data_IF_778571896124
#
_entry.id   IF_778571896124
#
_cell.length_a   1.000
_cell.length_b   1.000
_cell.length_c   1.000
_cell.angle_alpha   90.00
_cell.angle_beta   90.00
_cell.angle_gamma   90.00
#
_symmetry.space_group_name_H-M   'P 1'
#
loop_
_entity.id
_entity.type
_entity.pdbx_description
1 polymer ?
#
# COMPACT_ATOMS: atom_id res chain seq x y z
N UNK A 1 12.73 -2.78 15.25
CA UNK A 1 12.75 -1.23 14.76
C UNK A 1 12.30 -0.94 13.05
N UNK A 2 11.60 -0.69 12.92
CA UNK A 2 10.94 -0.40 11.56
C UNK A 2 11.81 0.92 10.88
N UNK A 3 12.57 0.35 9.89
CA UNK A 3 13.51 1.12 9.37
C UNK A 3 13.34 1.37 8.28
N UNK A 4 13.07 3.56 7.95
CA UNK A 4 12.63 3.99 7.14
C UNK A 4 13.34 4.04 6.55
N UNK A 5 13.02 3.70 4.51
CA UNK A 5 14.08 3.38 3.57
C UNK A 5 13.84 5.05 2.87
N UNK A 6 15.38 5.24 2.59
CA UNK A 6 16.06 6.53 2.08
C UNK A 6 17.16 6.45 1.43
N UNK A 7 16.77 6.00 -0.12
CA UNK A 7 18.13 6.24 -1.40
C UNK A 7 17.90 6.96 -2.01
N UNK A 8 16.95 7.64 -2.31
CA UNK A 8 16.94 8.84 -3.31
C UNK A 8 17.20 10.51 -2.55
N UNK A 9 17.31 10.69 -3.21
CA UNK A 9 18.16 12.34 -2.27
C UNK A 9 16.72 13.08 -1.86
N UNK A 10 15.68 12.87 -2.34
CA UNK A 10 14.58 13.30 -1.38
C UNK A 10 14.13 12.70 -0.16
N UNK A 11 14.19 11.37 -0.26
CA UNK A 11 13.55 10.74 0.84
C UNK A 11 15.29 10.86 1.84
N UNK A 12 16.66 10.99 1.37
CA UNK A 12 17.59 11.14 2.76
C UNK A 12 17.15 12.21 3.19
N UNK A 13 16.88 13.53 2.34
CA UNK A 13 16.70 15.00 2.86
C UNK A 13 15.89 14.73 4.05
N UNK A 14 14.66 14.04 3.64
CA UNK A 14 13.60 13.62 4.70
C UNK A 14 13.95 13.34 5.95
N UNK A 15 14.60 12.13 5.72
CA UNK A 15 15.34 11.59 6.71
C UNK A 15 16.28 12.10 7.22
N UNK A 16 16.78 13.49 7.06
CA UNK A 16 18.29 14.03 7.66
C UNK A 16 17.14 15.14 8.62
N UNK A 17 16.04 15.81 7.97
CA UNK A 17 15.04 16.67 8.88
C UNK A 17 14.51 15.43 9.85
N UNK A 18 13.99 14.60 9.67
CA UNK A 18 13.40 13.44 10.22
C UNK A 18 14.45 13.16 11.42
N UNK A 19 15.46 13.25 10.89
CA UNK A 19 16.57 12.92 12.56
C UNK A 19 16.74 14.47 13.20
N UNK A 20 16.58 15.68 12.81
CA UNK A 20 16.85 16.58 13.39
C UNK A 20 15.65 16.61 13.98
N UNK A 21 14.40 16.30 13.80
CA UNK A 21 13.11 16.56 14.70
C UNK A 21 13.41 15.74 16.01
N UNK A 22 14.39 14.25 16.18
CA UNK A 22 14.11 13.50 17.27
C UNK A 22 14.79 14.63 18.30
N UNK A 23 15.97 15.13 18.36
CA UNK A 23 16.16 16.46 19.52
C UNK A 23 15.46 17.55 19.78
N UNK A 24 14.90 17.99 18.67
CA UNK A 24 14.48 19.56 18.55
C UNK A 24 13.21 19.58 19.80
N UNK A 25 12.79 18.98 20.45
CA UNK A 25 11.07 18.95 20.46
C UNK A 25 9.84 19.42 20.11
N UNK A 26 9.97 19.86 19.14
CA UNK A 26 9.12 20.61 18.77
C UNK A 26 7.72 19.69 17.92
N UNK A 27 6.41 19.89 17.85
CA UNK A 27 5.36 19.61 17.06
C UNK A 27 5.67 19.42 15.62
N UNK A 28 5.37 18.23 14.87
CA UNK A 28 5.94 18.10 13.40
C UNK A 28 4.92 17.51 12.71
N UNK A 29 4.14 18.17 11.46
CA UNK A 29 3.70 17.62 10.71
C UNK A 29 4.17 16.65 9.48
N UNK A 30 3.84 15.68 8.91
CA UNK A 30 4.05 15.36 8.13
C UNK A 30 2.91 14.96 6.90
N UNK A 31 3.18 15.18 5.72
CA UNK A 31 1.98 15.20 4.71
C UNK A 31 2.74 13.94 3.78
N UNK A 32 1.54 13.60 2.86
CA UNK A 32 2.08 12.76 1.51
C UNK A 32 0.88 11.93 1.16
N UNK A 33 0.87 11.75 0.28
CA UNK A 33 0.04 11.15 -0.50
C UNK A 33 -0.53 9.54 0.56
N UNK A 34 -1.29 8.85 0.12
CA UNK A 34 -1.50 7.01 0.77
C UNK A 34 -0.30 6.37 0.85
N UNK A 35 0.34 5.53 1.87
CA UNK A 35 1.09 4.44 1.30
C UNK A 35 2.58 5.05 0.85
N UNK A 36 3.05 6.46 1.45
CA UNK A 36 3.83 7.05 1.39
C UNK A 36 5.19 6.72 2.22
N UNK A 37 4.65 6.32 3.33
CA UNK A 37 5.39 5.65 4.52
C UNK A 37 4.99 6.69 5.23
N UNK A 38 4.15 8.04 5.65
CA UNK A 38 4.22 8.61 6.76
C UNK A 38 4.30 8.14 8.60
N UNK A 39 3.02 6.81 8.70
CA UNK A 39 3.68 6.20 9.85
C UNK A 39 5.28 5.93 10.19
N UNK A 40 5.74 5.51 8.99
CA UNK A 40 7.32 4.74 9.18
C UNK A 40 8.43 6.00 9.82
N UNK A 41 8.11 6.93 9.07
CA UNK A 41 8.59 8.05 9.27
C UNK A 41 8.28 8.75 10.93
N UNK A 42 6.91 9.30 11.34
CA UNK A 42 6.92 9.71 12.64
C UNK A 42 7.00 8.40 13.54
N UNK A 43 7.34 6.77 13.23
CA UNK A 43 7.74 6.38 14.37
C UNK A 43 9.16 6.11 14.51
N UNK A 44 9.58 6.66 13.37
CA UNK A 44 11.32 6.98 13.18
C UNK A 44 11.96 7.84 14.13
N UNK A 45 11.09 9.33 13.78
CA UNK A 45 11.22 10.73 14.77
C UNK A 45 11.29 10.21 15.70
N UNK A 46 9.78 9.36 16.89
CA UNK A 46 9.61 9.34 18.17
C UNK A 46 8.97 7.89 18.08
N UNK A 47 10.06 6.76 18.18
CA UNK A 47 9.90 5.16 18.31
C UNK A 47 9.02 4.43 19.49
N UNK A 48 9.15 5.09 20.45
CA UNK A 48 8.54 4.97 21.88
C UNK A 48 7.12 5.82 21.93
N UNK A 49 6.66 6.47 20.69
CA UNK A 49 5.55 7.01 20.90
C UNK A 49 4.14 6.43 20.84
N UNK A 50 2.88 5.84 21.32
CA UNK A 50 1.70 5.68 20.84
C UNK A 50 1.60 6.80 19.94
N UNK A 51 0.50 5.44 19.52
CA UNK A 51 0.18 6.24 17.99
C UNK A 51 -1.52 6.17 17.93
N UNK A 52 -2.31 7.28 17.90
CA UNK A 52 -3.26 7.37 17.84
C UNK A 52 -3.78 7.86 16.84
N UNK A 53 -5.36 7.47 15.88
CA UNK A 53 -6.01 8.19 15.23
C UNK A 53 -6.93 9.53 15.61
N UNK A 54 -6.73 10.45 14.83
CA UNK A 54 -7.42 11.90 15.22
C UNK A 54 -8.76 11.71 15.52
N UNK A 55 -9.68 11.27 14.88
CA UNK A 55 -11.01 10.90 15.41
C UNK A 55 -10.88 9.88 16.71
N UNK A 56 -10.34 8.84 16.93
CA UNK A 56 -10.80 8.32 18.18
C UNK A 56 -10.07 8.91 19.60
N UNK A 57 -8.72 10.00 19.07
CA UNK A 57 -8.20 10.49 20.14
C UNK A 57 -9.62 11.79 20.71
N UNK A 58 -10.01 12.47 19.85
CA UNK A 58 -10.79 13.27 19.93
C UNK A 58 -12.30 13.34 20.88
N UNK A 59 -12.72 11.96 20.57
CA UNK A 59 -13.41 10.93 21.53
C UNK A 59 -12.99 10.78 22.70
N UNK A 60 -12.04 10.38 22.87
CA UNK A 60 -11.37 10.14 24.53
C UNK A 60 -10.95 11.53 25.23
N UNK A 61 -10.49 12.50 24.43
CA UNK A 61 -10.15 13.66 25.20
C UNK A 61 -11.55 14.35 25.16
N UNK A 62 -12.89 14.19 24.90
CA UNK A 62 -13.55 14.79 25.41
C UNK A 62 -14.47 13.86 26.23
N UNK A 63 -14.36 12.80 25.97
CA UNK A 63 -15.02 11.88 27.44
C UNK A 63 -13.84 11.70 28.48
N UNK A 64 -12.78 13.06 28.43
CA UNK A 64 -12.26 12.59 29.93
C UNK A 64 -11.32 11.98 30.09
N UNK A 65 -10.85 10.44 29.52
CA UNK A 65 -10.67 9.10 29.49
C UNK A 65 -8.98 8.72 29.08
N UNK A 66 -8.45 10.33 28.30
CA UNK A 66 -7.37 10.79 28.10
C UNK A 66 -6.13 11.25 29.27
N UNK A 67 -5.37 10.39 29.68
CA UNK A 67 -4.83 10.47 30.97
C UNK A 67 -3.37 10.81 30.45
N UNK A 68 -2.60 11.32 29.43
CA UNK A 68 -1.42 11.46 28.75
C UNK A 68 -0.84 12.92 29.10
N UNK A 69 0.48 13.14 29.68
CA UNK A 69 0.75 14.08 29.81
C UNK A 69 2.19 13.79 30.02
N UNK A 70 3.30 15.20 29.58
CA UNK A 70 4.89 15.14 29.39
C UNK A 70 5.23 14.29 28.21
N UNK A 71 4.48 13.56 27.59
CA UNK A 71 4.88 12.60 26.53
C UNK A 71 4.87 12.95 25.27
N UNK A 72 5.85 12.29 23.96
CA UNK A 72 5.27 12.48 22.70
C UNK A 72 4.04 11.10 22.23
N UNK A 73 3.57 11.74 21.50
CA UNK A 73 1.97 10.72 20.51
C UNK A 73 2.27 11.50 19.25
N UNK A 74 1.94 10.18 18.37
CA UNK A 74 1.70 10.40 16.84
C UNK A 74 0.52 10.34 16.65
N UNK A 75 0.11 11.44 15.88
CA UNK A 75 -1.23 11.57 15.50
C UNK A 75 -1.82 11.24 13.91
N UNK A 76 -2.67 9.85 13.89
CA UNK A 76 -2.68 9.62 12.11
C UNK A 76 -4.39 10.83 11.85
N UNK A 77 -3.88 11.01 10.95
CA UNK A 77 -4.97 11.73 9.65
C UNK A 77 -5.56 12.73 10.60
N UNK A 78 -4.16 13.82 11.22
CA UNK A 78 -4.94 15.05 12.10
C UNK A 78 -6.03 15.78 11.24
N UNK A 79 -6.18 15.88 9.91
CA UNK A 79 -7.07 16.52 9.25
C UNK A 79 -8.54 16.16 9.59
N UNK A 80 -8.67 15.16 10.39
CA UNK A 80 -9.76 14.28 11.18
C UNK A 80 -10.51 15.25 12.10
N UNK A 81 -9.69 15.62 12.99
CA UNK A 81 -9.82 16.81 13.95
C UNK A 81 -10.97 17.88 13.96
N UNK A 82 -12.17 17.57 14.24
CA UNK A 82 -13.20 18.93 14.23
C UNK A 82 -13.26 19.62 15.09
N UNK A 83 -12.50 19.24 16.29
CA UNK A 83 -12.86 20.42 17.50
C UNK A 83 -11.16 20.65 17.64
N UNK A 84 -10.66 21.65 17.05
CA UNK A 84 -8.83 22.16 17.12
C UNK A 84 -8.81 22.37 18.30
N UNK A 85 -10.03 23.30 18.42
CA UNK A 85 -9.70 24.30 19.94
C UNK A 85 -9.00 23.24 21.40
N UNK A 86 -10.39 22.30 21.53
CA UNK A 86 -10.34 21.21 22.58
C UNK A 86 -8.62 20.45 22.56
N UNK A 87 -8.31 20.16 21.18
CA UNK A 87 -7.42 19.16 20.68
C UNK A 87 -6.31 20.05 21.25
N UNK A 88 -5.84 21.65 21.22
CA UNK A 88 -4.86 21.95 20.89
C UNK A 88 -4.47 22.57 22.81
N UNK A 89 -5.89 22.92 23.33
CA UNK A 89 -5.56 23.35 24.72
C UNK A 89 -5.66 21.77 25.58
N UNK A 90 -5.70 21.10 25.17
CA UNK A 90 -5.64 19.97 25.75
C UNK A 90 -3.81 19.56 25.21
N UNK A 91 -3.45 19.23 24.18
CA UNK A 91 -1.75 19.17 23.84
C UNK A 91 -0.74 20.16 24.92
N UNK A 92 -1.41 21.42 25.41
CA UNK A 92 -0.85 22.86 25.95
C UNK A 92 -1.27 22.80 27.29
N UNK A 93 -2.02 21.90 28.07
CA UNK A 93 -2.49 21.61 29.32
C UNK A 93 -1.66 20.93 29.56
N UNK A 94 -1.66 19.47 29.08
CA UNK A 94 -0.66 18.26 29.16
C UNK A 94 0.66 18.06 29.15
N UNK A 95 1.47 19.47 28.30
CA UNK A 95 2.60 19.43 27.68
C UNK A 95 3.04 18.19 26.82
N UNK A 96 1.71 17.90 25.73
CA UNK A 96 2.21 16.72 24.78
C UNK A 96 3.01 17.26 23.66
N UNK A 97 4.13 16.37 23.34
CA UNK A 97 4.81 16.56 21.89
C UNK A 97 3.99 15.99 20.81
N UNK A 98 3.55 16.37 19.63
CA UNK A 98 3.06 15.98 18.59
C UNK A 98 3.39 15.80 17.22
N UNK A 99 3.55 14.91 16.87
CA UNK A 99 3.84 14.11 15.40
C UNK A 99 2.80 14.22 14.50
N UNK A 100 2.30 14.50 14.07
CA UNK A 100 1.05 14.12 13.06
C UNK A 100 1.20 14.03 11.65
N UNK A 101 0.44 13.06 11.19
CA UNK A 101 0.04 12.70 9.68
C UNK A 101 -0.43 13.30 8.81
N UNK A 102 -1.09 13.85 7.57
CA UNK A 102 -1.88 13.66 6.94
C UNK A 102 -1.94 13.43 5.49
N UNK A 103 -3.47 13.27 5.37
CA UNK A 103 -3.37 12.70 3.42
C UNK A 103 -3.69 14.37 2.89
N UNK A 104 -4.20 15.30 3.61
CA UNK A 104 -4.40 16.77 2.71
C UNK A 104 -3.16 17.17 2.63
N UNK A 105 -3.31 18.30 1.70
CA UNK A 105 -1.89 19.29 1.54
C UNK A 105 -2.60 20.53 2.36
N UNK A 106 -4.22 20.84 2.51
CA UNK A 106 -4.89 21.74 2.54
C UNK A 106 -5.08 21.69 4.35
N UNK A 107 -4.55 21.82 5.09
CA UNK A 107 -4.92 21.96 6.92
C UNK A 107 -6.04 23.31 7.22
N UNK A 108 -6.28 22.92 8.06
CA UNK A 108 -6.65 24.56 8.46
C UNK A 108 -5.87 25.28 9.45
N UNK A 109 -5.50 26.29 8.77
CA UNK A 109 -4.96 27.40 9.34
C UNK A 109 -4.26 27.41 10.50
N UNK A 110 -5.17 27.31 11.62
CA UNK A 110 -5.10 26.98 13.15
C UNK A 110 -3.77 25.64 13.46
N UNK A 111 -4.55 24.50 12.76
CA UNK A 111 -3.14 23.46 12.70
C UNK A 111 -1.79 24.02 12.17
N UNK A 112 -2.01 24.45 10.93
CA UNK A 112 -0.73 24.85 10.32
C UNK A 112 0.21 25.21 11.14
N UNK A 113 -0.27 26.55 11.73
CA UNK A 113 0.43 27.45 12.59
C UNK A 113 0.69 26.88 13.75
N UNK A 114 0.10 25.69 14.08
CA UNK A 114 0.79 24.81 15.63
C UNK A 114 1.60 23.83 15.26
N UNK A 115 2.38 23.59 14.12
CA UNK A 115 3.08 22.50 13.66
C UNK A 115 4.36 23.27 12.94
N UNK A 116 5.38 23.31 14.31
CA UNK A 116 6.75 24.37 13.64
C UNK A 116 6.91 24.28 12.34
N UNK A 117 7.38 22.45 12.53
CA UNK A 117 7.82 21.95 10.52
C UNK A 117 6.88 21.11 10.33
N UNK A 118 6.94 21.68 9.08
CA UNK A 118 5.97 20.26 8.07
C UNK A 118 7.22 19.64 7.08
N UNK A 119 6.64 17.90 7.04
CA UNK A 119 8.12 17.44 5.93
C UNK A 119 6.53 16.60 5.15
N UNK A 120 7.44 17.10 4.15
CA UNK A 120 6.17 16.23 2.83
C UNK A 120 6.83 15.44 2.07
N UNK A 121 6.41 13.43 2.12
CA UNK A 121 6.89 12.88 1.77
C UNK A 121 6.12 12.73 0.02
N UNK A 122 7.26 12.67 -0.96
CA UNK A 122 6.54 12.34 -2.26
C UNK A 122 6.14 10.95 -2.73
N UNK A 123 5.29 10.94 -3.85
CA UNK A 123 4.69 9.82 -4.37
C UNK A 123 6.33 8.83 -4.91
N UNK A 124 6.09 7.66 -4.88
CA UNK A 124 7.25 6.60 -4.64
C UNK A 124 7.73 6.50 -6.53
N UNK A 125 6.88 7.04 -7.16
CA UNK A 125 7.39 7.41 -8.68
C UNK A 125 8.12 7.96 -8.95
N UNK A 126 8.16 9.43 -7.92
CA UNK A 126 9.19 10.72 -7.96
C UNK A 126 10.61 10.10 -7.59
N UNK A 127 10.65 8.98 -6.66
CA UNK A 127 11.56 8.20 -5.91
C UNK A 127 12.25 6.99 -6.58
N UNK A 128 11.69 6.74 -7.39
CA UNK A 128 12.64 5.17 -8.01
C UNK A 128 13.40 4.99 -7.46
N UNK A 129 14.54 5.41 -6.83
CA UNK A 129 15.63 4.63 -6.50
C UNK A 129 15.29 3.84 -5.04
N UNK A 130 14.18 4.41 -4.53
CA UNK A 130 14.01 3.42 -3.35
C UNK A 130 12.88 2.11 -3.66
N UNK A 131 11.96 2.25 -4.65
CA UNK A 131 11.82 1.25 -5.13
C UNK A 131 12.45 -0.67 -5.17
N UNK A 132 13.46 -0.21 -5.32
CA UNK A 132 14.45 -1.77 -5.69
C UNK A 132 14.51 -2.17 -3.72
N UNK A 133 15.22 -1.14 -2.70
CA UNK A 133 15.13 -1.19 -1.52
C UNK A 133 13.63 -1.64 -0.86
N UNK A 134 12.88 -1.06 -1.13
CA UNK A 134 11.62 -1.04 -0.63
C UNK A 134 11.27 -2.71 -0.71
N UNK A 135 11.09 -3.07 -2.27
CA UNK A 135 10.95 -4.34 -2.83
C UNK A 135 11.84 -5.31 -2.29
N UNK A 136 13.15 -5.28 -1.92
CA UNK A 136 13.58 -6.16 -1.15
C UNK A 136 13.44 -6.58 0.14
N UNK A 137 12.92 -5.55 0.86
CA UNK A 137 12.38 -5.41 2.20
C UNK A 137 11.04 -6.12 1.89
N UNK A 138 10.18 -6.03 1.57
CA UNK A 138 8.64 -6.34 1.36
C UNK A 138 8.82 -8.04 0.88
N UNK A 139 10.30 -8.51 0.16
CA UNK A 139 10.68 -9.56 -0.65
C UNK A 139 11.14 -10.58 1.01
N UNK A 140 11.62 -9.69 1.63
CA UNK A 140 12.54 -10.92 2.71
C UNK A 140 10.94 -10.97 4.10
N UNK A 141 10.23 -9.95 4.11
CA UNK A 141 8.82 -9.98 5.07
C UNK A 141 8.43 -11.21 4.88
N UNK A 142 7.73 -10.84 3.21
CA UNK A 142 6.53 -12.13 2.58
C UNK A 142 7.41 -13.44 2.56
N UNK A 143 8.84 -13.72 2.37
CA UNK A 143 9.59 -15.23 2.85
C UNK A 143 9.37 -15.60 3.80
N UNK A 144 9.37 -14.71 5.00
CA UNK A 144 9.28 -14.77 6.14
C UNK A 144 7.25 -15.20 6.61
N UNK A 145 6.73 -14.34 6.40
CA UNK A 145 5.33 -14.55 6.39
C UNK A 145 4.65 -16.04 5.92
N UNK A 146 5.13 -15.76 4.49
CA UNK A 146 4.34 -17.15 3.86
C UNK A 146 5.57 -18.26 3.92
N UNK A 147 6.20 -18.02 4.62
CA UNK A 147 7.30 -19.40 4.81
C UNK A 147 8.06 -19.88 3.29
N UNK A 148 8.10 -19.09 2.29
CA UNK A 148 8.41 -19.63 1.12
C UNK A 148 10.39 -19.53 1.28
N UNK A 149 10.85 -20.91 0.83
CA UNK A 149 12.41 -20.84 0.91
C UNK A 149 12.91 -20.52 -0.34
N UNK A 150 12.35 -19.93 -1.51
CA UNK A 150 12.98 -19.49 -2.50
C UNK A 150 11.81 -17.70 -2.76
N UNK A 151 12.93 -17.07 -3.22
CA UNK A 151 12.34 -15.72 -3.93
C UNK A 151 11.83 -16.34 -4.91
N UNK A 152 10.66 -15.74 -5.56
CA UNK A 152 9.76 -15.79 -7.19
C UNK A 152 10.86 -15.60 -8.38
N UNK A 153 11.01 -15.96 -9.19
CA UNK A 153 11.49 -16.11 -10.47
C UNK A 153 11.16 -14.38 -10.95
N UNK A 154 10.01 -14.13 -11.26
CA UNK A 154 9.77 -12.94 -11.25
C UNK A 154 8.80 -11.57 -10.15
N UNK A 155 9.45 -11.04 -9.54
CA UNK A 155 8.50 -9.91 -9.05
C UNK A 155 7.89 -9.16 -9.91
N UNK A 156 6.50 -9.06 -9.43
CA UNK A 156 5.80 -8.27 -9.68
C UNK A 156 5.98 -6.25 -8.73
N UNK A 157 5.83 -5.46 -9.72
CA UNK A 157 6.43 -4.25 -9.09
C UNK A 157 4.96 -3.14 -9.64
N UNK A 158 4.48 -3.11 -8.11
CA UNK A 158 3.42 -1.87 -8.94
C UNK A 158 3.17 -0.94 -7.73
N UNK A 159 3.45 0.49 -8.54
CA UNK A 159 3.61 1.38 -7.25
C UNK A 159 2.52 2.56 -7.54
N UNK A 160 1.36 1.94 -8.14
CA UNK A 160 -0.39 3.21 -8.38
C UNK A 160 -0.48 3.38 -7.06
N UNK A 161 -0.61 2.93 -5.63
CA UNK A 161 -0.41 3.50 -4.13
C UNK A 161 0.64 3.48 -3.33
N UNK A 162 1.62 3.80 -4.04
CA UNK A 162 2.86 4.13 -3.30
C UNK A 162 3.36 2.39 -2.60
N UNK A 163 3.86 2.39 -1.50
CA UNK A 163 4.32 1.63 -1.05
C UNK A 163 3.30 0.51 -0.40
N UNK A 164 2.09 0.38 -1.06
CA UNK A 164 1.12 -0.36 -0.41
C UNK A 164 0.51 -1.21 -1.67
N UNK A 165 0.29 -0.91 -2.52
CA UNK A 165 0.80 -1.41 -4.01
C UNK A 165 1.40 -2.03 -3.69
N UNK A 166 2.76 -1.48 -4.05
CA UNK A 166 4.05 -2.06 -3.85
C UNK A 166 4.25 -3.71 -3.07
N UNK A 167 3.96 -3.62 -1.60
CA UNK A 167 3.70 -4.42 -0.80
C UNK A 167 2.78 -5.59 -1.35
N UNK A 168 1.82 -5.15 -1.88
CA UNK A 168 0.70 -6.35 -2.16
C UNK A 168 1.47 -7.04 -3.68
N UNK A 169 2.29 -6.33 -4.16
CA UNK A 169 2.49 -7.09 -5.18
C UNK A 169 3.60 -7.68 -5.12
N UNK A 170 4.35 -7.74 -4.55
CA UNK A 170 5.05 -8.15 -3.92
C UNK A 170 5.03 -9.96 -3.13
N UNK A 171 4.30 -9.70 -2.55
CA UNK A 171 3.51 -10.41 -2.02
C UNK A 171 2.40 -11.95 -2.64
N UNK A 172 2.10 -10.86 -3.66
CA UNK A 172 1.16 -11.72 -5.20
C UNK A 172 2.34 -12.56 -5.93
N UNK A 173 3.38 -12.14 -5.64
CA UNK A 173 4.85 -12.80 -6.74
C UNK A 173 5.36 -13.97 -5.90
N UNK A 174 5.43 -13.64 -4.56
CA UNK A 174 5.47 -15.22 -3.82
C UNK A 174 4.31 -15.78 -4.19
N UNK A 175 2.94 -15.61 -3.98
CA UNK A 175 2.00 -16.81 -3.52
C UNK A 175 1.35 -17.11 -4.91
N UNK A 176 2.27 -16.78 -5.75
CA UNK A 176 1.81 -17.32 -7.53
C UNK A 176 2.62 -18.67 -7.29
N UNK A 177 3.88 -18.46 -6.92
CA UNK A 177 4.67 -19.65 -6.63
C UNK A 177 3.99 -20.84 -5.95
N UNK A 178 3.30 -20.36 -5.02
CA UNK A 178 2.68 -20.93 -3.66
C UNK A 178 1.08 -21.89 -3.98
N UNK A 179 0.63 -21.08 -5.14
CA UNK A 179 -0.31 -21.34 -5.34
C UNK A 179 -0.74 -22.54 -6.00
N UNK A 180 -1.53 -23.56 -5.57
CA UNK A 180 -2.23 -25.06 -6.30
C UNK A 180 -3.68 -24.81 -7.28
N UNK A 181 -3.68 -25.87 -7.68
CA UNK A 181 -4.76 -26.23 -8.09
C UNK A 181 -5.96 -26.00 -7.38
N UNK A 182 -6.15 -25.82 -6.43
CA UNK A 182 -7.57 -26.06 -5.17
C UNK A 182 -7.66 -24.49 -5.17
N UNK A 183 -6.49 -23.80 -4.41
CA UNK A 183 -6.89 -22.29 -4.21
C UNK A 183 -6.96 -21.66 -5.72
N UNK A 184 -6.26 -21.59 -6.78
CA UNK A 184 -6.97 -21.29 -7.91
C UNK A 184 -8.32 -21.51 -8.27
N UNK A 185 -9.14 -22.44 -7.96
CA UNK A 185 -10.42 -23.24 -8.22
C UNK A 185 -11.08 -21.80 -7.24
N UNK A 186 -10.33 -22.05 -5.96
CA UNK A 186 -11.36 -21.50 -5.17
C UNK A 186 -11.33 -19.91 -5.18
N UNK A 187 -10.15 -19.13 -5.51
CA UNK A 187 -10.32 -17.61 -5.94
C UNK A 187 -11.09 -17.47 -7.25
N UNK A 188 -11.49 -17.87 -8.34
CA UNK A 188 -11.97 -18.18 -9.38
C UNK A 188 -13.69 -18.09 -8.87
N UNK A 189 -13.87 -19.10 -8.45
CA UNK A 189 -14.97 -19.76 -7.49
C UNK A 189 -15.87 -18.61 -6.50
N UNK A 190 -14.95 -17.67 -5.51
CA UNK A 190 -14.87 -16.38 -5.34
C UNK A 190 -15.23 -15.39 -6.02
N UNK A 191 -14.68 -15.01 -7.04
CA UNK A 191 -14.97 -13.70 -7.43
C UNK A 191 -16.15 -14.09 -8.85
N UNK A 192 -16.19 -15.46 -8.74
CA UNK A 192 -17.67 -15.64 -10.09
C UNK A 192 -19.16 -14.92 -9.12
N UNK A 193 -19.01 -15.72 -7.70
CA UNK A 193 -19.74 -15.36 -6.72
C UNK A 193 -19.96 -13.93 -6.46
N UNK A 194 -18.90 -13.52 -6.28
CA UNK A 194 -18.91 -11.86 -5.64
C UNK A 194 -19.91 -10.92 -6.96
N UNK A 195 -19.42 -10.98 -8.42
CA UNK A 195 -19.79 -10.39 -9.78
C UNK A 195 -21.01 -11.34 -9.89
N UNK A 196 -21.67 -12.54 -9.84
CA UNK A 196 -22.34 -13.36 -10.45
C UNK A 196 -24.09 -12.74 -10.32
N UNK A 197 -24.33 -11.85 -11.39
CA UNK A 197 -25.33 -10.88 -11.62
C UNK A 197 -26.00 -11.30 -13.26
N UNK A 198 -27.41 -11.48 -12.96
CA UNK A 198 -28.21 -11.30 -14.52
C UNK A 198 -28.48 -13.15 -14.77
N UNK A 199 -29.08 -13.21 -16.11
CA UNK A 199 -29.30 -14.59 -16.96
C UNK A 199 -28.90 -15.27 -17.43
N UNK A 200 -26.82 -14.82 -17.86
CA UNK A 200 -26.16 -15.11 -18.98
C UNK A 200 -24.64 -15.15 -18.04
N UNK A 201 -24.38 -15.28 -16.70
CA UNK A 201 -23.38 -15.33 -16.28
C UNK A 201 -22.01 -16.21 -16.95
N UNK A 202 -22.61 -17.41 -17.07
CA UNK A 202 -21.70 -18.55 -17.65
C UNK A 202 -20.93 -17.66 -18.94
N UNK A 203 -21.51 -17.20 -19.72
CA UNK A 203 -20.99 -16.49 -20.88
C UNK A 203 -19.77 -14.98 -20.67
N UNK A 204 -20.56 -14.65 -19.49
CA UNK A 204 -19.95 -13.36 -18.73
C UNK A 204 -18.55 -13.97 -18.09
N UNK A 205 -18.53 -15.01 -17.23
CA UNK A 205 -17.31 -15.13 -16.92
C UNK A 205 -16.06 -16.19 -17.90
N UNK A 206 -16.60 -16.86 -18.56
CA UNK A 206 -15.65 -17.24 -19.57
C UNK A 206 -14.90 -17.31 -20.06
N UNK A 207 -14.55 -15.51 -19.95
CA UNK A 207 -13.13 -15.19 -20.74
C UNK A 207 -11.63 -15.69 -19.43
N UNK A 208 -12.60 -16.00 -18.07
CA UNK A 208 -11.55 -16.31 -17.14
C UNK A 208 -11.18 -17.13 -16.98
N UNK A 209 -11.28 -18.30 -17.83
CA UNK A 209 -10.94 -19.51 -18.19
C UNK A 209 -10.09 -19.78 -19.63
N UNK A 210 -10.36 -18.62 -20.61
CA UNK A 210 -9.89 -19.01 -21.95
C UNK A 210 -9.20 -17.98 -22.15
N UNK A 211 -8.92 -16.62 -21.83
CA UNK A 211 -8.33 -16.33 -21.92
C UNK A 211 -6.78 -16.26 -21.75
N UNK A 212 -6.59 -17.02 -20.35
CA UNK A 212 -5.71 -17.48 -19.32
C UNK A 212 -4.97 -18.72 -20.08
N UNK A 213 -5.83 -19.48 -20.94
CA UNK A 213 -5.49 -20.28 -21.40
C UNK A 213 -4.66 -19.96 -23.08
N UNK A 214 -5.30 -19.40 -23.80
CA UNK A 214 -4.72 -19.02 -25.07
C UNK A 214 -3.50 -18.03 -24.75
N UNK A 215 -3.41 -17.41 -23.45
CA UNK A 215 -1.87 -16.57 -23.85
C UNK A 215 -1.08 -17.71 -23.26
N UNK A 216 -1.06 -18.60 -22.16
CA UNK A 216 -0.40 -19.50 -21.80
C UNK A 216 0.28 -20.60 -23.71
N UNK A 217 -1.11 -20.33 -24.03
CA UNK A 217 -0.43 -21.26 -25.39
C UNK A 217 0.30 -20.63 -26.43
N UNK A 218 0.05 -19.29 -26.65
CA UNK A 218 1.01 -18.34 -27.23
C UNK A 218 2.41 -18.23 -26.89
N UNK A 219 2.71 -18.55 -25.85
CA UNK A 219 3.73 -18.42 -24.72
C UNK A 219 4.50 -19.88 -25.05
N UNK A 220 3.86 -21.07 -24.85
CA UNK A 220 4.56 -22.17 -25.02
C UNK A 220 4.37 -22.42 -26.61
N UNK A 221 3.16 -22.21 -27.59
CA UNK A 221 3.85 -22.71 -28.84
C UNK A 221 3.35 -21.38 -29.66
N UNK A 222 4.27 -21.43 -30.47
CA UNK A 222 5.13 -20.61 -31.01
C UNK A 222 3.80 -19.78 -32.53
N UNK A 223 3.13 -21.12 -32.52
CA UNK A 223 2.25 -20.68 -33.85
C UNK A 223 0.69 -21.12 -33.59
N UNK A 224 0.11 -20.42 -34.43
CA UNK A 224 -1.29 -20.81 -34.53
C UNK A 224 -1.92 -22.53 -34.91
N UNK A 225 -1.39 -22.99 -35.28
CA UNK A 225 -0.94 -24.01 -35.81
C UNK A 225 -0.90 -25.23 -34.76
N UNK A 226 0.21 -25.09 -34.34
CA UNK A 226 0.52 -25.42 -32.94
C UNK A 226 -0.14 -25.34 -31.97
N UNK A 227 -0.77 -24.46 -31.72
CA UNK A 227 -1.86 -23.98 -30.52
C UNK A 227 -3.07 -24.58 -30.67
N UNK A 228 -3.18 -24.85 -32.27
CA UNK A 228 -4.63 -25.29 -32.30
C UNK A 228 -4.75 -26.96 -32.46
N UNK A 229 -3.51 -27.54 -32.73
CA UNK A 229 -3.49 -29.23 -32.56
C UNK A 229 -3.43 -29.31 -30.98
N UNK A 230 -2.66 -28.48 -30.28
CA UNK A 230 -2.11 -28.75 -28.96
C UNK A 230 -3.53 -28.47 -27.96
N UNK A 231 -4.45 -27.74 -28.10
CA UNK A 231 -5.81 -27.34 -27.46
C UNK A 231 -6.91 -28.05 -28.29
N UNK A 232 -6.53 -28.86 -29.18
CA UNK A 232 -7.49 -29.89 -29.40
C UNK A 232 -8.90 -28.44 -30.76
N UNK A 233 -8.33 -27.72 -30.65
CA UNK A 233 -9.32 -26.66 -31.32
C UNK A 233 -9.17 -26.76 -33.22
N UNK A 234 -10.30 -26.77 -33.51
CA UNK A 234 -10.26 -26.45 -35.25
C UNK A 234 -9.88 -24.61 -35.00
N UNK A 235 -8.81 -24.88 -36.46
CA UNK A 235 -7.94 -23.53 -36.53
C UNK A 235 -8.81 -22.23 -36.89
N UNK A 236 -9.78 -22.70 -37.49
CA UNK A 236 -11.05 -21.62 -37.41
C UNK A 236 -11.63 -20.81 -36.04
N UNK A 237 -12.12 -21.95 -35.33
CA UNK A 237 -12.48 -21.51 -33.76
C UNK A 237 -11.31 -20.93 -32.98
N UNK A 238 -9.95 -21.55 -33.23
CA UNK A 238 -9.22 -20.80 -32.00
C UNK A 238 -8.97 -19.63 -32.55
N UNK A 239 -9.06 -18.98 -34.11
CA UNK A 239 -8.76 -17.61 -34.57
C UNK A 239 -9.91 -17.26 -33.84
N UNK A 240 -11.33 -17.05 -34.08
CA UNK A 240 -12.36 -16.31 -33.51
C UNK A 240 -12.36 -16.17 -32.00
N UNK A 241 -11.63 -16.90 -31.04
CA UNK A 241 -11.49 -17.21 -29.78
C UNK A 241 -10.35 -16.21 -29.79
N UNK A 242 -9.26 -16.04 -30.13
CA UNK A 242 -8.00 -14.67 -30.14
C UNK A 242 -8.83 -13.98 -30.49
N UNK A 243 -9.27 -13.33 -31.34
CA UNK A 243 -10.41 -12.02 -32.05
C UNK A 243 -11.19 -11.49 -30.96
N UNK A 244 -11.91 -12.79 -30.68
CA UNK A 244 -12.89 -12.24 -29.02
C UNK A 244 -12.57 -11.70 -27.98
N UNK A 245 -10.93 -12.65 -27.98
CA UNK A 245 -10.38 -11.68 -26.51
C UNK A 245 -9.29 -11.13 -26.70
N UNK A 246 -9.03 -10.36 -27.62
CA UNK A 246 -7.88 -9.49 -28.22
C UNK A 246 -7.50 -8.47 -27.43
N UNK A 247 -8.48 -7.76 -26.57
CA UNK A 247 -8.08 -6.61 -25.55
C UNK A 247 -7.38 -7.32 -24.34
N UNK A 248 -7.61 -8.73 -24.18
CA UNK A 248 -6.93 -9.39 -22.53
C UNK A 248 -5.78 -10.51 -23.11
N UNK A 249 -5.31 -10.39 -24.47
CA UNK A 249 -3.91 -11.11 -24.78
C UNK A 249 -2.94 -10.41 -24.69
#
# INVERSE_FOLDING_TARGET
MQQFIAVSPASKEILNSATLLKTLGVHALISGSIGTGKKTLASYITPEAKIYNANELQRDIADKVMHISHESIIVECIEDITNIELFLKWVEENDIRVIATSLKDDLNNRLKDFFSITLFIPNLESRKEDIKPLANKFSAEAMQILGAEKKPEKLIINTSQNAISLRKSIYFSYLFESIGENEIMMLMEKFMLDNMEGENSYRDFLYLFEAPLLRASQKKYKSQLQMSKHLGLNRITLRKKLEMHKELL
#
